data_IF_167820346525
#
_entry.id   IF_167820346525
#
_cell.length_a   1.000
_cell.length_b   1.000
_cell.length_c   1.000
_cell.angle_alpha   90.00
_cell.angle_beta   90.00
_cell.angle_gamma   90.00
#
_symmetry.space_group_name_H-M   'P 1'
#
loop_
_entity.id
_entity.type
_entity.pdbx_description
1 polymer ?
#
# COMPACT_ATOMS: atom_id res chain seq x y z
N UNK A 1 -36.68 83.14 -24.32
CA UNK A 1 -36.13 83.76 -23.38
C UNK A 1 -35.44 82.70 -22.25
N UNK A 2 -34.61 83.29 -21.90
CA UNK A 2 -33.97 83.07 -20.78
C UNK A 2 -33.54 81.60 -20.27
N UNK A 3 -32.46 81.44 -19.68
CA UNK A 3 -31.33 81.78 -19.52
C UNK A 3 -30.41 80.98 -18.65
N UNK A 4 -29.26 80.47 -18.78
CA UNK A 4 -28.47 79.83 -17.53
C UNK A 4 -28.53 78.93 -16.89
N UNK A 5 -27.75 77.98 -16.03
CA UNK A 5 -26.25 78.23 -15.77
C UNK A 5 -25.74 76.68 -15.28
N UNK A 6 -24.55 76.37 -15.74
CA UNK A 6 -23.53 76.19 -14.45
C UNK A 6 -23.08 75.25 -13.78
N UNK A 7 -21.98 74.42 -13.72
CA UNK A 7 -20.71 74.06 -12.77
C UNK A 7 -21.13 72.77 -11.70
N UNK A 8 -20.71 71.70 -11.14
CA UNK A 8 -18.95 71.88 -10.88
C UNK A 8 -19.27 70.33 -10.95
N UNK A 9 -18.27 70.03 -11.03
CA UNK A 9 -17.03 69.15 -10.44
C UNK A 9 -17.55 68.24 -8.97
N UNK A 10 -17.26 66.90 -8.87
CA UNK A 10 -16.74 66.39 -7.85
C UNK A 10 -15.81 65.27 -8.30
N UNK A 11 -14.98 65.15 -6.69
CA UNK A 11 -13.52 64.09 -7.20
C UNK A 11 -13.85 62.83 -7.12
N UNK A 12 -13.23 61.93 -7.69
CA UNK A 12 -12.98 60.26 -7.38
C UNK A 12 -11.84 60.62 -5.95
N UNK A 13 -12.60 59.89 -4.65
CA UNK A 13 -11.99 59.61 -4.07
C UNK A 13 -12.59 58.66 -3.28
N UNK A 14 -11.81 57.18 -3.79
CA UNK A 14 -11.79 56.16 -3.29
C UNK A 14 -11.26 55.49 -1.54
N UNK A 15 -12.41 55.91 -0.82
CA UNK A 15 -11.76 55.49 0.29
C UNK A 15 -11.56 53.58 0.54
N UNK A 16 -10.85 52.93 1.20
CA UNK A 16 -11.06 51.79 1.57
C UNK A 16 -10.74 51.91 3.10
N UNK A 17 -11.70 50.99 3.47
CA UNK A 17 -12.10 50.90 5.46
C UNK A 17 -10.62 50.00 5.58
N UNK A 18 -10.73 50.78 6.96
CA UNK A 18 -9.81 50.42 8.42
C UNK A 18 -9.38 48.82 7.91
N UNK A 19 -7.83 48.70 8.16
CA UNK A 19 -7.55 47.09 8.54
C UNK A 19 -8.26 47.29 9.73
N UNK A 20 -8.81 45.83 9.92
CA UNK A 20 -8.96 44.99 11.60
C UNK A 20 -8.05 44.10 11.59
N UNK A 21 -7.11 44.06 12.30
CA UNK A 21 -6.26 43.10 12.71
C UNK A 21 -7.02 42.64 13.72
N UNK A 22 -7.71 41.06 12.87
CA UNK A 22 -7.88 40.13 14.11
C UNK A 22 -6.54 39.12 14.46
N UNK A 23 -6.08 39.14 15.84
CA UNK A 23 -5.40 38.84 16.60
C UNK A 23 -6.01 37.17 16.44
N UNK A 24 -5.61 36.31 15.64
CA UNK A 24 -5.94 35.07 16.35
C UNK A 24 -4.27 34.56 17.08
N UNK A 25 -4.81 34.41 18.42
CA UNK A 25 -3.89 33.31 18.65
C UNK A 25 -3.73 32.17 18.49
N UNK A 26 -2.29 32.14 18.47
CA UNK A 26 -1.39 30.80 17.91
C UNK A 26 -1.99 29.66 18.05
N UNK A 27 -2.22 29.08 17.12
CA UNK A 27 -1.83 27.67 16.73
C UNK A 27 -0.93 27.54 15.68
N UNK A 28 0.22 27.19 16.79
CA UNK A 28 1.08 25.95 15.80
C UNK A 28 0.84 24.81 15.29
N UNK A 29 0.64 24.77 14.36
CA UNK A 29 0.88 23.91 13.29
C UNK A 29 2.02 22.68 13.36
N UNK A 30 1.59 21.58 14.74
CA UNK A 30 2.59 20.65 14.63
C UNK A 30 2.13 19.83 13.66
N UNK A 31 2.75 19.74 12.45
CA UNK A 31 2.73 18.19 11.37
C UNK A 31 3.09 17.21 12.18
N UNK A 32 1.90 16.11 13.02
CA UNK A 32 2.11 14.97 13.02
C UNK A 32 2.89 14.28 11.97
N UNK A 33 3.62 14.89 11.35
CA UNK A 33 5.00 13.51 10.60
C UNK A 33 5.35 12.73 11.96
N UNK A 34 4.69 11.85 11.89
CA UNK A 34 4.94 10.24 12.33
C UNK A 34 4.30 9.24 11.94
N UNK A 35 4.97 9.27 10.71
CA UNK A 35 4.46 7.79 10.08
C UNK A 35 5.47 7.01 10.65
N UNK A 36 3.93 5.73 11.04
CA UNK A 36 4.89 4.47 11.57
C UNK A 36 6.29 4.37 12.26
N UNK A 37 6.99 4.33 12.53
CA UNK A 37 8.46 3.88 12.49
C UNK A 37 8.36 3.00 14.18
N UNK A 38 7.56 2.11 14.57
CA UNK A 38 7.53 1.18 15.21
C UNK A 38 7.56 0.26 14.21
N UNK A 39 8.73 0.28 13.25
CA UNK A 39 9.28 -1.15 12.65
C UNK A 39 10.27 -2.20 13.66
N UNK A 40 9.71 -2.66 14.52
CA UNK A 40 9.86 -3.73 15.27
C UNK A 40 11.64 -4.23 14.39
N UNK A 41 12.43 -3.88 15.43
CA UNK A 41 13.80 -4.44 15.29
C UNK A 41 13.89 -5.60 14.88
N UNK A 42 13.24 -6.65 15.69
CA UNK A 42 13.08 -7.89 16.07
C UNK A 42 12.33 -8.61 14.55
N UNK A 43 11.49 -8.05 13.46
CA UNK A 43 11.41 -8.36 12.56
C UNK A 43 11.56 -8.59 11.36
N UNK A 44 12.87 -8.87 11.11
CA UNK A 44 13.96 -9.00 10.02
C UNK A 44 13.72 -7.83 8.82
N UNK A 45 13.78 -7.59 7.94
CA UNK A 45 13.48 -6.68 6.92
C UNK A 45 12.08 -6.26 6.65
N UNK A 46 11.25 -5.32 7.59
CA UNK A 46 10.53 -5.03 7.38
C UNK A 46 9.46 -4.91 5.49
N UNK A 47 8.47 -4.97 5.47
CA UNK A 47 8.01 -4.45 4.35
C UNK A 47 8.76 -3.24 3.56
N UNK A 48 9.21 -2.40 4.26
CA UNK A 48 9.29 -1.15 4.03
C UNK A 48 10.96 -1.33 3.12
N UNK A 49 11.71 -2.33 3.09
CA UNK A 49 12.89 -2.53 2.95
C UNK A 49 12.67 -3.61 1.23
N UNK A 50 11.07 -3.72 1.29
CA UNK A 50 10.81 -4.45 -0.49
C UNK A 50 11.00 -2.81 -1.09
N UNK A 51 10.60 -1.57 -0.98
CA UNK A 51 10.43 -0.87 -0.91
C UNK A 51 11.33 -0.23 -1.59
N UNK A 52 12.98 -0.25 -1.12
CA UNK A 52 14.09 0.39 -0.74
C UNK A 52 14.83 0.83 -2.67
N UNK A 53 14.56 -0.46 -3.47
CA UNK A 53 15.26 -0.55 -4.84
C UNK A 53 14.16 -0.73 -5.72
N UNK A 54 13.88 0.40 -5.94
CA UNK A 54 12.67 0.38 -7.37
C UNK A 54 13.79 0.07 -8.58
N UNK A 55 13.81 -1.19 -9.12
CA UNK A 55 14.31 -2.09 -10.58
C UNK A 55 13.84 -1.41 -11.58
N UNK A 56 12.51 -1.43 -11.70
CA UNK A 56 11.37 -1.19 -13.10
C UNK A 56 10.37 -0.33 -12.95
N UNK A 57 9.54 0.09 -13.45
CA UNK A 57 8.39 0.67 -13.68
C UNK A 57 7.80 -0.28 -15.05
N UNK A 58 6.62 -1.32 -14.45
CA UNK A 58 5.94 -1.97 -15.44
C UNK A 58 4.54 -2.14 -15.67
N UNK A 59 4.15 -1.95 -17.18
CA UNK A 59 3.07 -1.67 -17.26
C UNK A 59 2.13 -2.95 -17.63
N UNK A 60 1.02 -3.27 -17.04
CA UNK A 60 0.20 -4.82 -16.71
C UNK A 60 -0.19 -4.68 -18.48
N UNK A 61 -0.27 -5.86 -19.09
CA UNK A 61 -0.75 -6.16 -20.26
C UNK A 61 -2.08 -6.84 -19.91
N UNK A 62 -2.68 -7.04 -21.45
CA UNK A 62 -4.08 -7.96 -21.38
C UNK A 62 -3.22 -9.71 -21.17
N UNK A 63 -4.24 -10.19 -20.30
CA UNK A 63 -3.32 -11.64 -19.67
C UNK A 63 -2.33 -11.65 -18.78
N UNK A 64 -1.53 -10.45 -18.32
CA UNK A 64 -0.73 -10.51 -17.22
C UNK A 64 -1.53 -10.97 -15.36
N UNK A 65 -0.80 -12.17 -15.30
CA UNK A 65 -1.25 -12.01 -13.57
C UNK A 65 -0.12 -11.99 -12.63
N UNK A 66 -0.41 -11.35 -11.26
CA UNK A 66 0.80 -11.23 -10.56
C UNK A 66 1.45 -12.65 -10.16
N UNK A 67 1.43 -13.62 -10.93
CA UNK A 67 1.83 -14.84 -10.32
C UNK A 67 2.91 -14.71 -11.73
N UNK A 68 2.56 -14.76 -13.03
CA UNK A 68 3.08 -14.13 -14.28
C UNK A 68 4.39 -13.24 -14.19
N UNK A 69 4.31 -11.96 -13.84
CA UNK A 69 4.71 -11.14 -13.20
C UNK A 69 5.61 -11.44 -12.53
N UNK A 70 5.43 -12.25 -11.27
CA UNK A 70 6.51 -12.48 -10.28
C UNK A 70 7.74 -13.39 -11.00
N UNK A 71 7.16 -14.83 -11.47
CA UNK A 71 7.79 -15.76 -12.47
C UNK A 71 8.69 -15.32 -13.28
N UNK A 72 8.55 -14.18 -13.90
CA UNK A 72 9.31 -13.58 -15.41
C UNK A 72 10.67 -12.69 -14.28
N UNK A 73 9.95 -11.91 -13.48
CA UNK A 73 11.00 -10.82 -12.66
C UNK A 73 11.65 -11.75 -11.63
N UNK A 74 11.60 -12.27 -10.63
CA UNK A 74 12.14 -13.01 -9.76
C UNK A 74 12.39 -14.60 -9.62
N UNK A 75 11.90 -15.32 -11.34
CA UNK A 75 11.96 -16.52 -11.41
C UNK A 75 11.42 -17.67 -10.62
N UNK A 76 10.52 -17.34 -10.20
CA UNK A 76 9.29 -17.78 -9.05
C UNK A 76 8.09 -17.09 -8.96
N UNK A 77 7.39 -17.86 -9.29
CA UNK A 77 5.65 -17.20 -8.96
C UNK A 77 4.92 -17.22 -7.51
N UNK A 78 6.19 -17.63 -6.68
CA UNK A 78 5.40 -17.64 -5.19
C UNK A 78 6.45 -16.53 -4.53
N UNK A 79 6.67 -15.48 -5.09
CA UNK A 79 7.24 -13.63 -4.32
C UNK A 79 5.67 -13.09 -5.77
N UNK A 80 4.30 -13.67 -6.08
CA UNK A 80 3.30 -13.00 -6.24
C UNK A 80 3.22 -11.80 -5.04
N UNK A 81 3.26 -12.07 -3.56
CA UNK A 81 2.49 -11.62 -2.46
C UNK A 81 3.27 -10.18 -2.76
N UNK A 82 5.14 -10.51 -2.82
CA UNK A 82 5.80 -9.27 -2.55
C UNK A 82 5.63 -8.44 -3.73
N UNK A 83 4.96 -8.74 -4.92
CA UNK A 83 4.33 -7.54 -6.23
C UNK A 83 3.32 -6.62 -6.11
N UNK A 84 2.30 -7.89 -4.85
CA UNK A 84 1.28 -7.10 -4.57
C UNK A 84 1.19 -6.04 -3.42
N UNK A 85 2.27 -6.47 -1.99
CA UNK A 85 1.95 -6.03 -1.42
C UNK A 85 2.60 -4.53 -1.76
N UNK A 86 3.73 -4.81 -2.32
CA UNK A 86 4.44 -3.53 -2.67
C UNK A 86 3.57 -2.24 -3.49
N UNK A 87 2.95 -2.92 -4.09
CA UNK A 87 1.82 -1.94 -5.12
C UNK A 87 0.30 -1.82 -4.43
N UNK A 88 -0.19 -2.01 -3.16
CA UNK A 88 -1.47 -2.45 -2.80
C UNK A 88 -2.40 -1.27 -2.89
N UNK A 89 -1.52 -0.06 -3.12
CA UNK A 89 -2.31 0.84 -2.92
C UNK A 89 -2.86 1.44 -4.86
N UNK A 90 -2.10 0.67 -5.55
CA UNK A 90 -2.68 0.89 -6.70
C UNK A 90 -3.63 -0.66 -7.34
N UNK A 91 -3.63 -1.51 -6.59
CA UNK A 91 -4.05 -3.11 -6.67
C UNK A 91 -5.25 -3.52 -5.77
N UNK A 92 -6.62 -3.13 -6.29
CA UNK A 92 -7.63 -2.94 -5.28
C UNK A 92 -7.83 -4.55 -5.18
N UNK A 93 -7.96 -5.66 -6.26
CA UNK A 93 -7.83 -7.19 -6.07
C UNK A 93 -6.92 -7.06 -6.86
N UNK A 94 -6.57 -8.74 -6.04
CA UNK A 94 -4.64 -9.43 -6.24
C UNK A 94 -5.28 -10.24 -7.44
N UNK A 95 -6.27 -11.26 -7.53
CA UNK A 95 -6.43 -11.44 -8.69
C UNK A 95 -7.02 -11.49 -9.97
N UNK A 96 -7.48 -9.57 -9.81
CA UNK A 96 -7.46 -9.21 -10.87
C UNK A 96 -7.00 -7.65 -11.25
N UNK A 97 -5.46 -7.85 -11.67
CA UNK A 97 -4.92 -6.67 -11.94
C UNK A 97 -5.54 -6.25 -13.26
N UNK A 98 -5.68 -4.92 -13.72
CA UNK A 98 -6.32 -4.15 -14.71
C UNK A 98 -5.17 -3.94 -15.97
N UNK A 99 -5.26 -4.02 -16.84
CA UNK A 99 -4.07 -3.40 -18.04
C UNK A 99 -4.00 -2.15 -17.86
N UNK A 100 -3.09 -1.70 -18.34
CA UNK A 100 -2.70 -0.40 -18.39
C UNK A 100 -1.95 0.63 -17.02
N UNK A 101 -2.40 -0.63 -15.75
CA UNK A 101 -1.65 -0.09 -14.42
C UNK A 101 -0.21 0.10 -14.43
N UNK A 102 0.11 0.84 -13.62
CA UNK A 102 1.71 0.84 -13.43
C UNK A 102 1.92 0.45 -12.30
N UNK A 103 2.56 -0.70 -11.97
CA UNK A 103 3.26 -1.24 -11.58
C UNK A 103 4.77 -0.80 -10.92
N UNK A 104 4.87 -0.97 -9.63
CA UNK A 104 6.52 -0.56 -9.53
C UNK A 104 7.28 -2.31 -9.09
N UNK A 105 8.15 -2.53 -9.76
CA UNK A 105 8.65 -3.95 -9.42
C UNK A 105 10.21 -3.47 -9.02
N UNK A 106 10.10 -3.78 -7.64
CA UNK A 106 11.51 -3.21 -7.12
C UNK A 106 12.08 -4.53 -6.96
N UNK A 107 13.61 -4.32 -6.67
CA UNK A 107 14.54 -5.50 -6.63
C UNK A 107 14.25 -5.92 -4.92
N UNK A 108 14.42 -7.63 -4.98
CA UNK A 108 14.14 -8.02 -3.58
C UNK A 108 15.69 -8.06 -2.94
N UNK A 109 16.09 -7.32 -2.27
CA UNK A 109 17.21 -7.51 -0.83
C UNK A 109 17.49 -8.75 -0.75
N UNK A 110 17.45 -9.94 -1.57
CA UNK A 110 17.71 -11.21 -1.03
C UNK A 110 17.60 -11.90 -2.53
N UNK A 111 18.52 -12.86 -2.84
CA UNK A 111 18.52 -13.84 -3.86
C UNK A 111 17.43 -14.78 -3.61
N UNK A 112 16.40 -14.76 -4.72
CA UNK A 112 15.26 -15.13 -4.86
C UNK A 112 15.00 -16.91 -5.15
N UNK A 113 16.61 -17.42 -5.82
CA UNK A 113 16.75 -18.52 -6.06
C UNK A 113 17.27 -19.18 -4.64
N UNK A 114 17.68 -18.90 -3.95
CA UNK A 114 18.02 -19.33 -2.61
C UNK A 114 17.68 -18.23 -1.38
N UNK A 115 16.73 -17.80 -0.85
CA UNK A 115 16.39 -17.14 0.02
C UNK A 115 16.70 -17.77 1.53
N UNK A 116 17.52 -16.74 2.29
CA UNK A 116 18.06 -16.99 3.83
C UNK A 116 16.81 -17.03 4.86
N UNK A 117 17.11 -17.58 5.58
CA UNK A 117 15.62 -17.76 7.14
C UNK A 117 14.84 -16.81 7.21
N UNK A 118 15.50 -15.35 7.21
CA UNK A 118 15.27 -13.81 7.60
C UNK A 118 14.73 -13.61 6.48
N UNK A 119 15.23 -14.06 5.10
CA UNK A 119 14.43 -13.51 3.97
C UNK A 119 13.03 -14.16 3.40
N UNK A 120 12.49 -15.40 3.95
CA UNK A 120 11.80 -16.38 4.27
C UNK A 120 10.86 -15.78 4.94
N UNK A 121 11.61 -15.33 6.33
CA UNK A 121 9.95 -14.68 7.00
C UNK A 121 9.54 -13.49 6.23
N UNK A 122 10.34 -12.30 5.28
CA UNK A 122 9.81 -11.44 4.99
C UNK A 122 8.98 -12.01 3.90
N UNK A 123 9.25 -13.05 3.22
CA UNK A 123 8.02 -13.50 1.94
C UNK A 123 7.00 -14.10 2.79
N UNK A 124 6.79 -15.19 4.37
CA UNK A 124 5.74 -14.98 4.70
C UNK A 124 5.24 -13.58 5.13
N UNK A 125 5.58 -12.60 5.75
CA UNK A 125 4.94 -11.70 6.08
C UNK A 125 3.76 -10.93 5.00
N UNK A 126 4.52 -10.97 3.71
CA UNK A 126 3.92 -10.34 2.69
C UNK A 126 2.83 -11.40 2.70
N UNK A 127 2.64 -12.80 2.61
CA UNK A 127 1.50 -14.33 2.70
C UNK A 127 0.52 -13.42 3.59
N UNK A 128 1.07 -12.85 5.11
CA UNK A 128 0.18 -13.14 5.74
C UNK A 128 -0.58 -11.82 5.66
N UNK A 129 0.14 -10.85 5.00
CA UNK A 129 -0.64 -9.84 4.93
C UNK A 129 -1.65 -9.54 3.81
N UNK A 130 -1.56 -10.62 2.61
CA UNK A 130 -2.01 -10.73 1.76
C UNK A 130 -3.64 -11.72 2.34
N UNK A 131 -3.04 -12.79 2.76
CA UNK A 131 -4.11 -14.00 3.76
C UNK A 131 -5.16 -12.57 4.41
N UNK A 132 -4.73 -11.61 5.24
CA UNK A 132 -5.64 -10.64 5.74
C UNK A 132 -6.33 -9.67 5.14
N UNK A 133 -5.79 -9.10 3.84
CA UNK A 133 -6.92 -8.60 2.97
C UNK A 133 -7.79 -9.67 2.66
N UNK A 134 -7.33 -10.81 2.33
CA UNK A 134 -8.93 -11.92 1.87
C UNK A 134 -9.79 -11.91 3.30
N UNK A 135 -9.33 -11.68 3.84
CA UNK A 135 -10.10 -11.91 4.95
C UNK A 135 -10.94 -11.08 4.98
N UNK A 136 -10.27 -9.24 4.71
CA UNK A 136 -11.06 -7.88 4.83
C UNK A 136 -11.77 -8.16 3.48
N UNK A 137 -11.68 -9.01 2.38
CA UNK A 137 -12.85 -9.01 1.29
C UNK A 137 -14.10 -9.97 1.55
N UNK A 138 -13.96 -10.56 2.58
CA UNK A 138 -14.95 -11.22 2.51
C UNK A 138 -15.35 -13.07 2.02
N UNK A 139 -16.64 -13.42 2.25
CA UNK A 139 -16.97 -14.77 2.30
C UNK A 139 -16.60 -15.22 0.90
N UNK A 140 -16.81 -14.79 -0.26
CA UNK A 140 -16.10 -15.00 -1.57
C UNK A 140 -14.52 -15.35 -1.93
N UNK A 141 -13.70 -14.91 -1.03
CA UNK A 141 -12.00 -15.33 -0.67
C UNK A 141 -11.64 -15.85 -0.04
N UNK A 142 -12.70 -16.89 0.75
CA UNK A 142 -12.25 -18.01 1.58
C UNK A 142 -11.52 -19.24 0.72
N UNK A 143 -11.62 -19.81 -0.40
CA UNK A 143 -10.52 -20.55 -1.61
C UNK A 143 -9.05 -19.81 -1.39
N UNK A 144 -9.22 -18.43 -1.50
CA UNK A 144 -7.84 -17.61 -1.90
C UNK A 144 -7.31 -17.64 -0.74
N UNK A 145 -7.74 -17.43 0.38
CA UNK A 145 -6.72 -16.85 1.55
C UNK A 145 -6.47 -18.49 2.08
N UNK A 146 -7.06 -19.57 2.09
CA UNK A 146 -6.75 -20.82 2.50
C UNK A 146 -5.63 -21.08 1.65
N UNK A 147 -5.42 -20.87 -0.01
CA UNK A 147 -4.69 -21.04 -0.36
C UNK A 147 -3.46 -19.99 -0.37
N UNK A 148 -3.03 -19.01 -0.16
CA UNK A 148 -2.07 -18.41 0.54
C UNK A 148 -1.31 -18.79 1.67
N UNK A 149 -2.28 -19.37 3.04
CA UNK A 149 -1.47 -19.98 3.80
C UNK A 149 -0.92 -21.35 3.39
N UNK A 150 -1.73 -21.95 2.55
CA UNK A 150 -0.70 -23.09 1.56
C UNK A 150 0.44 -22.93 1.13
N UNK A 151 0.47 -22.00 0.28
CA UNK A 151 1.47 -21.22 -0.63
C UNK A 151 2.67 -21.15 0.92
N UNK A 152 2.13 -20.24 1.91
CA UNK A 152 3.41 -19.33 2.51
C UNK A 152 3.82 -20.43 3.56
N UNK A 153 3.30 -21.84 3.31
CA UNK A 153 4.24 -22.89 4.43
C UNK A 153 5.37 -23.44 3.29
N UNK A 154 5.39 -23.86 2.43
CA UNK A 154 7.04 -23.39 1.35
C UNK A 154 7.91 -22.77 1.88
N UNK A 155 7.76 -21.48 2.53
CA UNK A 155 8.19 -21.12 3.20
C UNK A 155 8.74 -20.60 4.60
N UNK A 156 7.75 -21.45 5.39
CA UNK A 156 7.60 -21.85 6.84
C UNK A 156 6.66 -22.81 6.92
N UNK A 157 7.21 -24.27 6.80
CA UNK A 157 6.52 -25.11 7.39
C UNK A 157 5.39 -25.29 8.74
N UNK A 158 6.26 -24.34 9.70
CA UNK A 158 5.55 -24.22 10.66
C UNK A 158 4.66 -23.02 10.94
N UNK A 159 4.16 -22.66 9.57
CA UNK A 159 3.31 -21.49 9.83
C UNK A 159 2.20 -20.90 10.73
N UNK A 160 1.37 -22.03 11.05
CA UNK A 160 -0.10 -22.39 11.81
C UNK A 160 0.16 -22.26 12.95
N UNK A 161 1.64 -23.25 13.67
CA UNK A 161 2.05 -23.11 14.95
C UNK A 161 2.50 -21.65 14.97
N UNK A 162 3.38 -21.11 14.32
CA UNK A 162 3.92 -19.45 14.57
C UNK A 162 3.36 -18.55 14.52
N UNK A 163 2.07 -18.85 14.00
CA UNK A 163 1.55 -17.44 13.38
C UNK A 163 0.17 -17.62 13.80
N UNK A 164 -0.46 -18.68 14.58
CA UNK A 164 -2.17 -19.02 14.94
C UNK A 164 -2.55 -17.44 14.83
N UNK A 165 -2.23 -16.76 15.87
CA UNK A 165 -2.54 -15.60 16.18
C UNK A 165 -3.51 -14.62 14.96
N UNK A 166 -2.67 -14.98 13.44
CA UNK A 166 -2.67 -14.20 12.43
C UNK A 166 -4.08 -14.96 11.59
N UNK A 167 -3.92 -15.99 12.03
CA UNK A 167 -4.88 -16.90 11.37
C UNK A 167 -6.35 -17.32 12.03
N UNK A 168 -7.33 -17.36 11.03
CA UNK A 168 -8.97 -17.68 11.65
C UNK A 168 -8.71 -18.86 12.15
N UNK A 169 -9.59 -19.38 12.94
CA UNK A 169 -9.45 -20.92 13.71
C UNK A 169 -9.79 -21.12 12.45
N UNK A 170 -11.28 -21.07 11.80
CA UNK A 170 -11.85 -21.89 10.81
C UNK A 170 -10.61 -22.41 9.89
N UNK A 171 -9.89 -21.75 8.76
CA UNK A 171 -8.72 -21.83 8.34
C UNK A 171 -7.68 -23.10 8.98
N UNK A 172 -7.13 -22.47 10.25
CA UNK A 172 -6.57 -23.54 10.60
C UNK A 172 -7.28 -24.76 10.97
N UNK A 173 -8.36 -25.00 11.31
CA UNK A 173 -9.33 -26.17 11.55
C UNK A 173 -9.16 -26.48 10.07
N UNK A 174 -9.41 -25.83 8.92
CA UNK A 174 -9.69 -26.40 7.69
C UNK A 174 -8.76 -27.34 7.01
N UNK A 175 -7.22 -26.52 7.31
CA UNK A 175 -5.91 -26.92 6.96
C UNK A 175 -5.50 -28.76 8.18
N UNK A 176 -6.02 -28.69 9.19
CA UNK A 176 -5.71 -29.93 9.81
C UNK A 176 -6.39 -31.05 9.55
N UNK A 177 -7.65 -30.75 8.87
CA UNK A 177 -8.88 -31.68 8.45
C UNK A 177 -8.21 -32.21 7.12
N UNK A 178 -6.97 -32.04 6.78
CA UNK A 178 -6.57 -31.86 5.35
C UNK A 178 -6.21 -33.62 5.89
#
# INVERSE_FOLDING_TARGET
MKKLFIVALIALLLVPAAFAQVTAAGAATTAVGAASTVASSDMGPGLESLKSDVNEGYTIVSGDTLKGISAARFGDYRYWPVVYMTNKESIANPERIEPATALRIYRLPFNAASPSDISKLLIVETYLQTYARYVELGADWVGARRWVLLEATHFSPELFSKFASRIEDSDEAWYKAR
#
